data_IF_537419218625
#
_entry.id   IF_537419218625
#
_cell.length_a   1.000
_cell.length_b   1.000
_cell.length_c   1.000
_cell.angle_alpha   90.00
_cell.angle_beta   90.00
_cell.angle_gamma   90.00
#
_symmetry.space_group_name_H-M   'P 1'
#
loop_
_entity.id
_entity.type
_entity.pdbx_description
1 polymer ?
#
# COMPACT_ATOMS: atom_id res chain seq x y z
N UNK A 1 -1.72 -12.16 -10.10
CA UNK A 1 -1.65 -12.70 -8.56
C UNK A 1 -2.52 -10.99 -8.19
N UNK A 2 -3.88 -11.12 -7.97
CA UNK A 2 -4.67 -9.97 -7.43
C UNK A 2 -4.35 -8.94 -6.87
N UNK A 3 -4.29 -7.73 -7.71
CA UNK A 3 -4.07 -6.70 -6.62
C UNK A 3 -4.14 -6.12 -5.36
N UNK A 4 -5.89 -6.71 -4.77
CA UNK A 4 -5.87 -6.43 -3.69
C UNK A 4 -4.77 -7.94 -2.53
N UNK A 5 -4.99 -8.91 -3.21
CA UNK A 5 -4.07 -10.06 -2.22
C UNK A 5 -2.72 -9.72 -2.18
N UNK A 6 -2.10 -9.24 -3.09
CA UNK A 6 -0.68 -8.17 -3.35
C UNK A 6 -0.32 -7.58 -2.03
N UNK A 7 -0.96 -6.62 -1.91
CA UNK A 7 -1.39 -5.13 -0.86
C UNK A 7 -1.26 -6.05 0.66
N UNK A 8 -2.19 -6.55 0.59
CA UNK A 8 -2.26 -6.90 1.82
C UNK A 8 -0.84 -7.88 2.56
N UNK A 9 -0.46 -9.13 1.71
CA UNK A 9 0.68 -9.97 1.82
C UNK A 9 2.16 -8.80 1.90
N UNK A 10 1.93 -7.65 1.40
CA UNK A 10 3.28 -6.89 1.59
C UNK A 10 2.76 -6.23 2.98
N UNK A 11 1.99 -5.59 2.96
CA UNK A 11 1.49 -4.23 4.88
C UNK A 11 2.30 -5.30 6.08
N UNK A 12 1.60 -7.00 5.83
CA UNK A 12 1.94 -7.63 6.93
C UNK A 12 3.37 -8.84 6.95
N UNK A 13 4.38 -8.91 5.80
CA UNK A 13 5.61 -8.84 5.23
C UNK A 13 6.38 -8.82 6.50
N UNK A 14 6.85 -10.27 7.25
CA UNK A 14 7.21 -10.15 8.77
C UNK A 14 9.07 -9.71 8.17
N UNK A 15 9.67 -9.65 7.17
CA UNK A 15 10.90 -9.23 6.65
C UNK A 15 11.16 -8.03 5.93
N UNK A 16 10.01 -7.25 5.88
CA UNK A 16 9.95 -5.84 5.34
C UNK A 16 10.63 -5.25 7.30
N UNK A 17 11.51 -4.37 6.77
CA UNK A 17 11.87 -3.27 7.85
C UNK A 17 11.56 -2.02 7.82
N UNK A 18 11.66 -1.37 6.72
CA UNK A 18 11.41 -0.13 6.76
C UNK A 18 10.20 0.13 5.59
N UNK A 19 9.67 1.64 6.07
CA UNK A 19 8.37 1.89 4.96
C UNK A 19 8.77 3.55 4.45
N UNK A 20 8.59 3.83 3.32
CA UNK A 20 8.41 5.31 3.01
C UNK A 20 7.34 5.46 2.30
N UNK A 21 6.13 6.46 3.00
CA UNK A 21 5.28 6.53 2.42
C UNK A 21 5.17 8.42 1.45
N UNK A 22 4.35 8.24 0.27
CA UNK A 22 4.77 9.62 -0.23
C UNK A 22 2.98 9.69 -0.76
N UNK A 23 2.85 11.47 -0.33
CA UNK A 23 1.11 11.21 -0.20
C UNK A 23 0.79 12.81 -1.09
N UNK A 24 0.25 12.82 -2.26
CA UNK A 24 -0.37 13.42 -2.94
C UNK A 24 -1.46 14.27 -3.00
N UNK A 25 -2.17 15.22 -2.95
CA UNK A 25 -3.54 15.19 -2.95
C UNK A 25 -3.95 16.58 -3.73
N UNK A 26 -4.75 16.54 -4.89
CA UNK A 26 -5.65 17.68 -5.63
C UNK A 26 -6.80 17.69 -4.88
N UNK A 27 -7.14 18.65 -4.47
CA UNK A 27 -7.99 19.37 -4.08
C UNK A 27 -8.78 20.87 -5.12
N UNK A 28 -10.35 20.44 -5.44
CA UNK A 28 -10.15 21.62 -6.41
C UNK A 28 -10.80 22.59 -5.60
N UNK A 29 -11.02 23.99 -6.29
CA UNK A 29 -11.57 25.08 -5.48
C UNK A 29 -12.80 25.40 -6.31
N UNK A 30 -14.13 25.68 -5.41
CA UNK A 30 -15.10 25.63 -5.96
C UNK A 30 -15.39 26.93 -7.32
N UNK A 31 -15.59 26.86 -8.13
CA UNK A 31 -16.37 27.47 -9.34
C UNK A 31 -16.84 26.64 -10.55
N UNK A 32 -15.30 26.14 -11.26
CA UNK A 32 -15.79 25.00 -12.66
C UNK A 32 -15.56 23.61 -12.45
N UNK A 33 -14.27 23.59 -11.04
CA UNK A 33 -14.35 22.05 -11.26
C UNK A 33 -15.30 21.42 -10.00
N UNK A 34 -16.52 22.08 -9.84
CA UNK A 34 -17.47 21.74 -9.04
C UNK A 34 -18.25 19.72 -9.44
N UNK A 35 -18.05 19.55 -10.60
CA UNK A 35 -17.99 18.23 -11.01
C UNK A 35 -16.91 16.64 -10.65
N UNK A 36 -15.68 17.38 -10.54
CA UNK A 36 -14.51 16.88 -10.03
C UNK A 36 -14.08 16.61 -8.56
N UNK A 37 -14.26 14.95 -8.24
CA UNK A 37 -13.49 14.44 -7.12
C UNK A 37 -12.55 15.01 -7.01
N UNK A 38 -12.03 15.70 -5.44
CA UNK A 38 -10.68 15.25 -5.19
C UNK A 38 -10.40 13.94 -5.02
N UNK A 39 -8.86 14.00 -5.58
CA UNK A 39 -8.23 12.98 -5.96
C UNK A 39 -6.53 12.95 -4.63
N UNK A 40 -6.75 11.44 -3.88
CA UNK A 40 -5.43 11.37 -2.91
C UNK A 40 -5.16 10.00 -3.94
N UNK A 41 -3.59 10.76 -3.71
CA UNK A 41 -2.46 9.56 -4.47
C UNK A 41 -2.03 9.17 -3.21
N UNK A 42 -1.35 7.76 -2.69
CA UNK A 42 -0.88 7.36 -1.33
C UNK A 42 0.01 6.09 -2.15
N UNK A 43 1.12 6.21 -1.77
CA UNK A 43 2.23 5.51 -2.30
C UNK A 43 3.23 4.73 -1.12
N UNK A 44 3.08 3.79 -1.31
CA UNK A 44 4.24 3.11 -0.11
C UNK A 44 5.29 1.79 -0.66
N UNK A 45 6.39 2.38 -0.18
CA UNK A 45 7.53 1.69 -0.68
C UNK A 45 7.89 0.85 1.04
N UNK A 46 8.22 -0.30 0.63
CA UNK A 46 8.99 -0.75 1.75
C UNK A 46 9.96 -1.95 1.01
N UNK A 47 10.83 -1.64 2.34
CA UNK A 47 12.75 -2.28 2.10
C UNK A 47 13.13 -2.94 3.21
N UNK A 48 13.51 -4.64 2.98
CA UNK A 48 13.14 -5.49 2.25
C UNK A 48 11.93 -5.31 1.46
N UNK A 49 11.99 -5.96 -0.24
CA UNK A 49 10.73 -5.82 -0.48
C UNK A 49 10.00 -7.21 0.01
N UNK A 50 8.73 -7.05 -0.15
CA UNK A 50 7.41 -8.27 0.50
C UNK A 50 7.53 -8.69 -0.98
N UNK A 51 6.48 -10.06 -0.92
CA UNK A 51 5.98 -10.99 -2.08
C UNK A 51 6.62 -11.40 -2.98
N UNK A 52 7.79 -11.73 -2.27
CA UNK A 52 8.99 -12.56 -2.86
C UNK A 52 8.33 -14.00 -3.26
N UNK A 53 8.46 -14.72 -4.35
CA UNK A 53 7.71 -16.30 -4.51
C UNK A 53 8.27 -17.04 -3.76
N UNK A 54 7.81 -17.84 -2.89
CA UNK A 54 8.25 -18.98 -2.15
C UNK A 54 8.57 -18.44 -0.55
N UNK A 55 8.98 -17.18 -0.26
CA UNK A 55 9.02 -16.86 0.83
C UNK A 55 7.32 -16.70 1.48
N UNK A 56 6.42 -16.71 1.50
CA UNK A 56 5.35 -16.58 2.06
C UNK A 56 4.59 -17.30 3.43
N UNK A 57 5.59 -18.44 3.00
CA UNK A 57 4.90 -19.37 4.80
C UNK A 57 6.04 -18.55 6.16
N UNK A 58 7.36 -18.08 5.41
CA UNK A 58 7.77 -17.22 6.51
C UNK A 58 7.53 -15.99 6.66
N UNK A 59 6.76 -15.43 6.17
CA UNK A 59 6.65 -13.81 6.23
C UNK A 59 5.28 -13.48 6.93
N UNK A 60 4.39 -14.30 5.75
CA UNK A 60 3.03 -14.01 6.28
C UNK A 60 2.51 -14.75 7.34
N UNK A 61 2.60 -14.37 8.65
CA UNK A 61 2.21 -15.11 10.50
C UNK A 61 0.45 -15.13 10.40
N UNK A 62 0.04 -16.30 10.64
CA UNK A 62 -1.11 -16.58 11.27
C UNK A 62 -1.20 -15.20 12.10
N UNK A 63 -2.80 -14.67 12.58
CA UNK A 63 -2.91 -13.74 13.47
C UNK A 63 -2.96 -14.03 15.20
N UNK A 64 -2.15 -13.56 15.82
CA UNK A 64 -2.55 -14.32 17.24
C UNK A 64 -3.36 -13.41 17.73
N UNK A 65 -4.40 -14.39 18.21
CA UNK A 65 -5.46 -13.67 19.33
C UNK A 65 -5.17 -13.50 20.29
#
# INVERSE_FOLDING_TARGET
>A
MLIALGNFTQIVWSSSERIGVGIASQSYKSGKDLHKDSKLILVCLYHPPGNVTSQFQNNVKKAVK
#
